data_IF_658486785591
#
_entry.id   IF_658486785591
#
_cell.length_a   1.000
_cell.length_b   1.000
_cell.length_c   1.000
_cell.angle_alpha   90.00
_cell.angle_beta   90.00
_cell.angle_gamma   90.00
#
_symmetry.space_group_name_H-M   'P 1'
#
loop_
_entity.id
_entity.type
_entity.pdbx_description
1 polymer ?
#
# COMPACT_ATOMS: atom_id res chain seq x y z
N UNK A 1 -9.92 -4.41 -50.96
CA UNK A 1 -8.61 -4.20 -50.09
C UNK A 1 -9.33 -3.75 -48.70
N UNK A 2 -10.29 -3.80 -48.72
CA UNK A 2 -10.85 -3.21 -47.00
C UNK A 2 -11.31 -3.97 -45.94
N UNK A 3 -11.27 -5.45 -46.20
CA UNK A 3 -11.12 -6.39 -45.26
C UNK A 3 -9.97 -7.34 -44.85
N UNK A 4 -8.81 -6.80 -45.39
CA UNK A 4 -7.53 -7.26 -44.71
C UNK A 4 -7.14 -6.05 -43.64
N UNK A 5 -7.50 -4.59 -44.48
CA UNK A 5 -7.37 -3.60 -42.69
C UNK A 5 -8.00 -3.79 -41.91
N UNK A 6 -9.49 -4.24 -42.05
CA UNK A 6 -10.33 -4.22 -40.53
C UNK A 6 -9.65 -6.14 -39.92
N UNK A 7 -9.27 -7.00 -40.69
CA UNK A 7 -8.58 -7.87 -40.02
C UNK A 7 -7.47 -7.34 -39.06
N UNK A 8 -6.26 -7.12 -39.40
CA UNK A 8 -5.26 -6.33 -39.44
C UNK A 8 -5.62 -5.58 -37.71
N UNK A 9 -6.49 -4.72 -37.82
CA UNK A 9 -6.57 -3.58 -36.70
C UNK A 9 -7.65 -4.81 -35.87
N UNK A 10 -8.41 -5.69 -36.32
CA UNK A 10 -9.17 -6.82 -35.27
C UNK A 10 -7.71 -7.35 -33.92
N UNK A 11 -7.08 -7.66 -35.43
CA UNK A 11 -5.93 -8.50 -34.71
C UNK A 11 -4.58 -8.11 -33.67
N UNK A 12 -4.75 -6.72 -33.90
CA UNK A 12 -3.71 -5.58 -33.05
C UNK A 12 -4.63 -5.44 -32.16
N UNK A 13 -5.99 -5.43 -31.88
CA UNK A 13 -6.74 -5.15 -30.78
C UNK A 13 -6.56 -6.41 -29.92
N UNK A 14 -6.97 -7.42 -29.79
CA UNK A 14 -6.47 -8.88 -29.48
C UNK A 14 -5.32 -9.09 -28.84
N UNK A 15 -4.09 -9.02 -29.24
CA UNK A 15 -2.70 -8.73 -29.32
C UNK A 15 -1.96 -7.97 -28.23
N UNK A 16 -3.26 -6.98 -27.88
CA UNK A 16 -2.93 -5.51 -26.70
C UNK A 16 -3.35 -6.91 -25.41
N UNK A 17 -2.69 -7.71 -24.77
CA UNK A 17 -2.51 -8.75 -23.59
C UNK A 17 -2.71 -7.30 -22.46
N UNK A 18 -3.35 -6.97 -21.59
CA UNK A 18 -2.89 -5.94 -20.40
C UNK A 18 -2.33 -7.07 -19.53
N UNK A 19 -1.07 -6.47 -19.49
CA UNK A 19 0.12 -7.35 -18.47
C UNK A 19 -0.17 -6.47 -17.35
N UNK A 20 -1.67 -6.65 -16.83
CA UNK A 20 -1.73 -5.55 -15.27
C UNK A 20 -0.37 -6.51 -14.23
N UNK A 21 -0.03 -5.68 -13.93
CA UNK A 21 0.73 -5.98 -12.56
C UNK A 21 -0.04 -6.25 -11.91
N UNK A 22 0.05 -7.72 -11.51
CA UNK A 22 -0.76 -8.03 -10.09
C UNK A 22 0.02 -8.06 -9.09
N UNK A 23 -0.45 -7.42 -8.06
CA UNK A 23 -0.67 -8.13 -6.58
C UNK A 23 -2.07 -8.73 -6.35
N UNK A 24 -1.58 -10.00 -5.54
CA UNK A 24 -2.64 -11.17 -5.18
C UNK A 24 -2.65 -10.95 -3.41
N UNK A 25 -3.81 -11.05 -2.84
CA UNK A 25 -4.03 -11.23 -2.03
C UNK A 25 -4.81 -12.36 -1.24
N UNK A 26 -5.01 -13.33 -0.50
CA UNK A 26 -5.28 -14.60 0.20
C UNK A 26 -5.61 -14.50 1.64
N UNK A 27 -6.63 -14.83 2.43
CA UNK A 27 -7.73 -14.92 1.92
C UNK A 27 -8.15 -13.92 1.72
N UNK A 28 -9.46 -13.85 0.64
CA UNK A 28 -10.05 -12.45 0.18
C UNK A 28 -11.15 -12.35 1.45
N UNK A 29 -12.01 -12.68 2.03
CA UNK A 29 -12.85 -12.75 3.00
C UNK A 29 -12.48 -13.77 4.17
N UNK A 30 -12.35 -13.45 5.25
CA UNK A 30 -12.32 -14.33 6.54
C UNK A 30 -13.11 -14.26 7.51
N UNK A 31 -13.56 -14.64 8.22
CA UNK A 31 -15.01 -14.97 9.38
C UNK A 31 -14.03 -15.90 10.30
N UNK A 32 -13.09 -15.22 12.05
CA UNK A 32 -12.66 -15.40 12.91
C UNK A 32 -13.02 -15.08 14.25
N UNK A 33 -13.00 -16.23 14.86
CA UNK A 33 -12.95 -15.97 16.33
C UNK A 33 -11.97 -15.15 17.19
N UNK A 34 -12.12 -14.39 18.05
CA UNK A 34 -11.23 -13.84 18.85
C UNK A 34 -10.51 -14.82 19.44
N UNK A 35 -8.92 -14.40 19.55
CA UNK A 35 -8.00 -15.22 20.20
C UNK A 35 -7.00 -16.16 19.14
N UNK A 36 -7.73 -16.04 17.72
CA UNK A 36 -7.70 -17.09 16.75
C UNK A 36 -5.99 -15.83 16.09
N UNK A 37 -5.12 -17.07 15.34
CA UNK A 37 -4.33 -16.51 14.56
C UNK A 37 -4.71 -16.64 13.21
N UNK A 38 -4.15 -15.44 12.28
CA UNK A 38 -4.62 -15.36 11.03
C UNK A 38 -3.54 -14.61 10.37
N UNK A 39 -3.44 -14.99 9.50
CA UNK A 39 -2.28 -14.82 8.37
C UNK A 39 -2.87 -14.23 7.17
N UNK A 40 -2.66 -12.83 6.53
CA UNK A 40 -3.15 -12.61 5.28
C UNK A 40 -2.00 -12.63 4.31
N UNK A 41 -2.20 -13.03 3.01
CA UNK A 41 -1.07 -13.44 2.57
C UNK A 41 -1.14 -11.64 1.21
N UNK A 42 0.42 -11.69 0.89
CA UNK A 42 0.14 -10.91 -0.22
C UNK A 42 1.45 -11.18 -1.18
N UNK A 43 1.25 -11.48 -2.48
CA UNK A 43 2.03 -11.48 -3.24
C UNK A 43 2.36 -10.72 -4.31
N UNK A 44 3.12 -10.30 -5.30
CA UNK A 44 3.29 -9.87 -6.57
C UNK A 44 4.71 -10.64 -7.41
N UNK A 45 4.30 -9.93 -8.56
CA UNK A 45 4.80 -10.77 -9.49
C UNK A 45 5.83 -9.57 -10.71
N UNK A 46 5.80 -8.13 -9.96
CA UNK A 46 6.33 -7.12 -10.68
C UNK A 46 8.03 -6.80 -10.36
N UNK A 47 8.14 -7.56 -9.61
CA UNK A 47 9.77 -7.24 -8.97
C UNK A 47 9.28 -5.94 -8.57
N UNK A 48 8.50 -5.11 -7.78
CA UNK A 48 8.90 -4.79 -6.67
C UNK A 48 9.47 -4.55 -5.62
N UNK A 49 9.84 -3.09 -5.03
CA UNK A 49 11.26 -3.28 -4.48
C UNK A 49 10.01 -3.22 -2.89
N UNK A 50 9.02 -2.17 -2.80
CA UNK A 50 8.39 -2.10 -1.64
C UNK A 50 6.83 -2.55 -1.54
N UNK A 51 6.78 -2.77 -0.67
CA UNK A 51 5.35 -3.72 -0.28
C UNK A 51 3.83 -2.75 1.29
N UNK A 52 3.35 -2.71 0.95
CA UNK A 52 2.39 -1.86 1.63
C UNK A 52 1.11 -3.02 2.27
N UNK A 53 1.01 -2.99 3.87
CA UNK A 53 -0.50 -3.18 4.33
C UNK A 53 -0.92 -2.58 4.66
N UNK A 54 -2.19 -2.00 4.20
CA UNK A 54 -3.24 -0.70 5.08
C UNK A 54 -4.53 -1.38 5.09
N UNK A 55 -4.83 -0.96 6.51
CA UNK A 55 -6.42 -1.18 6.95
C UNK A 55 -7.20 -0.16 6.40
N UNK A 56 -8.86 -0.41 6.59
CA UNK A 56 -9.43 0.27 5.82
C UNK A 56 -10.76 0.35 7.00
N UNK A 57 -10.92 0.82 8.27
CA UNK A 57 -12.54 1.25 9.29
C UNK A 57 -13.47 1.84 8.24
N UNK A 58 -14.47 1.24 8.38
CA UNK A 58 -15.81 1.74 8.02
C UNK A 58 -15.74 3.71 8.42
N UNK A 59 -15.61 4.45 6.93
CA UNK A 59 -15.60 5.77 7.24
C UNK A 59 -13.92 6.60 7.50
N UNK A 60 -13.27 5.72 7.58
CA UNK A 60 -11.75 6.18 7.93
C UNK A 60 -11.39 5.78 6.60
N UNK A 61 -10.38 6.91 6.19
CA UNK A 61 -9.21 6.61 5.38
C UNK A 61 -8.34 5.21 4.92
N UNK A 62 -7.46 5.14 4.72
CA UNK A 62 -6.22 4.15 4.11
C UNK A 62 -5.30 4.44 5.67
N UNK A 63 -5.42 3.58 6.37
CA UNK A 63 -4.17 3.22 7.58
C UNK A 63 -2.89 2.69 7.21
N UNK A 64 -1.47 2.80 7.30
CA UNK A 64 -0.69 2.41 6.93
C UNK A 64 -0.13 1.29 8.38
N UNK A 65 -0.31 -0.25 7.77
CA UNK A 65 0.20 -0.63 9.41
C UNK A 65 1.44 -1.25 9.04
N UNK A 66 1.92 -1.75 7.94
CA UNK A 66 3.51 -1.80 7.63
C UNK A 66 3.81 -1.33 6.22
N UNK A 67 4.86 -1.34 6.17
CA UNK A 67 5.63 -1.12 4.71
C UNK A 67 7.11 -1.56 4.78
N UNK A 68 7.50 -2.28 3.59
CA UNK A 68 8.42 -2.98 3.07
C UNK A 68 9.34 -2.26 1.76
N UNK A 69 11.01 -2.35 2.28
CA UNK A 69 11.42 -1.37 1.23
C UNK A 69 12.33 -2.60 0.29
N UNK A 70 12.84 -3.98 0.58
CA UNK A 70 13.09 -4.70 0.31
C UNK A 70 12.92 -6.18 1.20
N UNK A 71 13.59 -7.01 1.02
CA UNK A 71 14.31 -8.31 1.59
C UNK A 71 14.87 -7.81 2.98
N UNK A 72 14.35 -8.43 3.79
CA UNK A 72 14.40 -8.51 5.21
C UNK A 72 14.07 -6.73 5.75
N UNK A 73 13.59 -5.96 5.16
CA UNK A 73 13.48 -4.83 5.68
C UNK A 73 12.03 -4.25 5.71
N UNK A 74 11.37 -3.97 6.64
CA UNK A 74 10.24 -3.62 6.99
C UNK A 74 10.16 -2.59 7.92
N UNK A 75 9.31 -1.62 8.10
CA UNK A 75 8.84 -0.86 8.89
C UNK A 75 7.40 -0.34 9.48
N UNK A 76 7.31 0.21 10.81
CA UNK A 76 6.10 0.15 11.36
C UNK A 76 5.54 1.16 10.82
N UNK A 77 3.88 0.95 10.49
CA UNK A 77 2.97 2.48 9.65
C UNK A 77 2.32 3.26 10.92
N UNK A 78 1.66 3.83 10.71
CA UNK A 78 0.59 4.62 11.86
C UNK A 78 -0.53 3.65 12.90
N UNK A 79 -0.48 2.30 12.48
CA UNK A 79 -1.17 1.36 13.17
C UNK A 79 -1.16 0.14 13.02
N UNK A 80 0.51 -0.22 13.59
CA UNK A 80 1.23 -1.43 13.21
C UNK A 80 0.75 -2.35 14.78
N UNK A 81 0.35 -2.09 15.37
CA UNK A 81 -0.05 -2.65 16.61
C UNK A 81 -1.31 -3.86 16.42
N UNK A 82 -0.44 -5.39 17.39
CA UNK A 82 -1.11 -6.27 17.38
C UNK A 82 -0.94 -7.17 16.09
N UNK A 83 -0.14 -6.69 14.79
CA UNK A 83 0.66 -6.87 13.72
C UNK A 83 1.86 -7.73 13.67
N UNK A 84 2.04 -8.76 13.12
CA UNK A 84 3.26 -9.16 12.39
C UNK A 84 3.44 -9.28 11.00
N UNK A 85 4.33 -9.12 10.81
CA UNK A 85 5.08 -9.05 9.03
C UNK A 85 6.21 -9.72 9.20
N UNK A 86 6.74 -10.59 7.89
CA UNK A 86 7.72 -10.77 7.54
C UNK A 86 8.53 -10.73 6.33
N UNK A 87 9.39 -10.26 5.43
CA UNK A 87 9.81 -9.93 3.98
C UNK A 87 11.07 -11.08 3.68
N UNK A 88 11.19 -12.38 3.72
CA UNK A 88 12.19 -13.26 3.63
C UNK A 88 12.11 -13.07 1.74
N UNK A 89 11.70 -12.89 1.00
CA UNK A 89 11.58 -13.01 -0.15
C UNK A 89 10.60 -11.57 -0.50
N UNK A 90 11.29 -10.98 -2.15
CA UNK A 90 11.11 -10.10 -2.33
C UNK A 90 9.02 -9.85 -2.83
N UNK A 91 8.79 -11.09 -3.66
CA UNK A 91 7.30 -11.69 -3.75
C UNK A 91 6.72 -11.83 -3.04
N UNK A 92 6.84 -11.56 -1.18
CA UNK A 92 5.96 -11.98 -0.45
C UNK A 92 6.09 -11.09 0.60
N UNK A 93 5.13 -10.07 1.03
CA UNK A 93 4.88 -9.53 2.48
C UNK A 93 3.53 -10.03 3.09
N UNK A 94 3.68 -11.35 3.92
CA UNK A 94 2.45 -11.59 4.88
C UNK A 94 2.33 -10.83 5.65
N UNK A 95 0.84 -10.35 6.51
CA UNK A 95 0.71 -10.10 7.55
C UNK A 95 -0.22 -10.99 8.79
N UNK A 96 0.85 -10.90 9.60
CA UNK A 96 -0.07 -12.02 10.78
C UNK A 96 -0.38 -11.30 11.54
N UNK A 97 -1.76 -11.94 12.24
CA UNK A 97 -2.54 -11.36 13.93
C UNK A 97 -2.30 -12.95 14.64
N UNK A 98 -1.11 -12.83 15.14
CA UNK A 98 -1.29 -13.59 16.21
C UNK A 98 -2.13 -14.31 17.39
N UNK A 99 -3.13 -13.13 17.37
CA UNK A 99 -4.59 -13.15 18.01
C UNK A 99 -5.35 -12.00 17.94
N UNK A 100 -6.61 -12.40 17.23
CA UNK A 100 -7.61 -11.98 16.39
C UNK A 100 -8.47 -11.06 17.53
N UNK A 101 -8.79 -9.87 17.24
CA UNK A 101 -9.35 -9.16 18.57
C UNK A 101 -10.39 -8.69 17.55
N UNK A 102 -11.83 -8.07 18.00
CA UNK A 102 -12.26 -7.09 17.20
C UNK A 102 -12.05 -5.92 16.60
N UNK A 103 -11.14 -5.07 17.61
CA UNK A 103 -10.75 -4.24 16.97
C UNK A 103 -9.54 -4.21 15.69
N UNK A 104 -9.54 -5.61 15.20
CA UNK A 104 -9.18 -5.57 13.83
C UNK A 104 -9.72 -6.14 12.79
N UNK A 105 -11.03 -6.20 13.16
CA UNK A 105 -12.10 -6.12 12.24
C UNK A 105 -11.59 -5.02 10.97
N UNK A 106 -11.55 -5.33 9.65
CA UNK A 106 -11.68 -4.46 8.79
C UNK A 106 -11.01 -5.25 7.75
N UNK A 107 -11.51 -3.97 6.37
CA UNK A 107 -10.47 -4.18 4.71
C UNK A 107 -9.14 -4.08 5.20
N UNK A 108 -8.68 -5.20 4.81
CA UNK A 108 -7.04 -4.79 4.42
C UNK A 108 -6.80 -4.82 2.69
N UNK A 109 -5.93 -3.90 2.51
CA UNK A 109 -5.12 -3.88 1.05
C UNK A 109 -3.65 -4.35 1.35
N UNK A 110 -3.73 -4.75 0.21
CA UNK A 110 -1.78 -4.85 0.01
C UNK A 110 -1.81 -3.84 -1.25
N UNK A 111 -0.28 -3.85 -1.44
CA UNK A 111 -0.26 -2.75 -2.70
C UNK A 111 1.51 -2.64 -2.66
N UNK A 112 1.89 -2.83 -3.83
CA UNK A 112 3.62 -2.49 -4.10
C UNK A 112 3.96 -1.96 -4.92
N UNK A 113 5.27 -1.05 -4.62
CA UNK A 113 5.78 -0.25 -5.96
C UNK A 113 7.12 -0.27 -6.06
N UNK A 114 7.92 0.24 -7.50
CA UNK A 114 8.90 0.01 -8.03
C UNK A 114 10.31 1.02 -7.39
N UNK A 115 9.86 1.72 -6.39
CA UNK A 115 9.76 3.11 -5.62
C UNK A 115 9.27 3.22 -4.33
N UNK A 116 10.45 3.51 -3.37
CA UNK A 116 9.85 4.30 -2.46
C UNK A 116 9.33 5.96 -2.92
N UNK A 117 8.23 5.78 -3.05
CA UNK A 117 7.55 7.35 -3.08
C UNK A 117 8.17 8.05 -1.53
N UNK A 118 8.50 9.59 -1.49
CA UNK A 118 8.78 10.07 -0.47
C UNK A 118 7.57 9.89 -0.02
N UNK A 119 7.18 9.86 1.25
CA UNK A 119 6.45 9.81 2.35
C UNK A 119 6.10 11.20 2.34
N UNK A 120 5.99 11.89 1.94
CA UNK A 120 5.09 13.56 1.47
C UNK A 120 4.14 13.36 1.45
N UNK A 121 3.00 12.95 2.76
CA UNK A 121 1.52 13.47 2.74
C UNK A 121 1.35 13.47 1.44
N UNK A 122 0.34 12.28 0.70
CA UNK A 122 -0.93 12.39 -0.24
C UNK A 122 -2.09 12.53 1.34
N UNK A 123 -2.10 13.19 1.58
CA UNK A 123 -3.67 13.92 2.48
C UNK A 123 -4.20 14.43 1.57
N UNK A 124 -4.72 14.15 0.28
CA UNK A 124 -5.64 15.02 -0.47
C UNK A 124 -6.26 14.28 -1.55
N UNK A 125 -7.39 13.62 -1.19
CA UNK A 125 -8.71 13.19 -1.67
C UNK A 125 -9.82 12.92 -0.92
N UNK A 126 -10.10 13.13 0.40
CA UNK A 126 -11.50 13.42 1.06
C UNK A 126 -11.56 14.63 1.52
N UNK A 127 -11.61 15.75 0.41
CA UNK A 127 -12.48 17.16 0.96
C UNK A 127 -14.09 16.48 1.21
N UNK A 128 -14.20 16.55 2.90
CA UNK A 128 -15.33 16.82 3.14
C UNK A 128 -15.93 18.43 3.36
N UNK A 129 -16.75 19.11 3.06
CA UNK A 129 -16.84 20.44 3.13
C UNK A 129 -18.12 21.14 4.05
N UNK A 130 -17.09 22.03 4.33
CA UNK A 130 -18.03 23.38 4.84
C UNK A 130 -17.37 23.36 6.54
N UNK A 131 -17.08 24.23 7.30
CA UNK A 131 -17.41 25.90 6.57
C UNK A 131 -16.01 26.44 7.10
N UNK A 132 -15.53 27.74 6.50
CA UNK A 132 -14.69 28.74 7.04
C UNK A 132 -15.01 29.59 8.55
N UNK A 133 -13.61 28.90 9.07
CA UNK A 133 -13.87 30.35 10.15
C UNK A 133 -11.90 30.75 10.65
N UNK A 134 -12.24 31.89 10.31
CA UNK A 134 -10.91 32.71 10.32
C UNK A 134 -9.69 33.04 11.51
N UNK A 135 -9.10 32.46 11.80
CA UNK A 135 -7.70 32.28 12.92
C UNK A 135 -6.21 31.91 12.87
N UNK A 136 -5.80 33.02 12.54
CA UNK A 136 -4.42 33.38 12.96
C UNK A 136 -3.18 31.97 12.70
N UNK A 137 -2.76 32.42 12.40
CA UNK A 137 -0.85 32.11 11.28
C UNK A 137 -0.17 31.86 12.94
N UNK A 138 0.60 30.34 13.00
CA UNK A 138 1.87 30.73 13.83
C UNK A 138 2.96 30.52 12.88
N UNK A 139 3.56 31.97 12.90
CA UNK A 139 4.96 31.88 12.43
C UNK A 139 6.08 31.18 13.05
N UNK A 140 7.04 30.05 13.13
CA UNK A 140 8.35 29.71 13.60
C UNK A 140 8.75 28.27 12.99
N UNK A 141 9.12 28.21 11.61
CA UNK A 141 10.20 27.13 11.33
C UNK A 141 11.65 27.26 12.37
N UNK A 142 12.10 26.20 12.73
CA UNK A 142 12.96 25.57 13.23
C UNK A 142 13.98 24.96 12.06
N UNK A 143 15.33 25.86 11.47
CA UNK A 143 16.57 25.50 10.19
C UNK A 143 17.10 24.25 10.92
N UNK A 144 16.68 23.08 10.30
CA UNK A 144 17.53 21.95 10.32
C UNK A 144 18.22 21.85 9.21
N UNK A 145 19.95 21.96 9.39
CA UNK A 145 21.00 22.24 8.25
C UNK A 145 21.04 20.97 7.35
N UNK A 146 21.03 20.85 6.14
CA UNK A 146 21.76 19.92 5.32
C UNK A 146 22.97 19.46 5.37
N UNK A 147 23.37 18.25 5.36
CA UNK A 147 24.46 17.60 5.59
C UNK A 147 25.41 18.01 4.14
N UNK A 148 26.15 18.68 4.04
CA UNK A 148 27.57 18.72 3.22
C UNK A 148 28.22 17.45 2.89
N UNK A 149 27.86 17.47 1.31
CA UNK A 149 28.68 16.68 0.44
C UNK A 149 30.22 16.64 0.84
N UNK A 150 31.06 15.63 1.16
CA UNK A 150 32.77 15.43 1.57
C UNK A 150 32.95 14.49 0.87
N UNK A 151 33.53 14.39 -0.80
CA UNK A 151 34.09 13.37 -1.15
C UNK A 151 35.47 13.49 -0.47
N UNK A 152 36.18 12.02 -0.10
CA UNK A 152 37.88 11.64 -0.89
C UNK A 152 37.75 10.15 -2.26
#
# INVERSE_FOLDING_TARGET
MSTRFLCCVVLCLVRVGLKDAVVTQFPRHKILGTGKKLTLQCTQDMNHFSMYWYRQDPGSGLQLIYYSTGTEAFEKGDVPEGYHVSRNELPYFPLTLDSASTNQTSVYFCASSLSTALHSHILSAQERGEPRSEGTLPSRFPNRGAPGWLSP
#
